data_IF_364773751641
#
_entry.id   IF_364773751641
#
_cell.length_a   1.000
_cell.length_b   1.000
_cell.length_c   1.000
_cell.angle_alpha   90.00
_cell.angle_beta   90.00
_cell.angle_gamma   90.00
#
_symmetry.space_group_name_H-M   'P 1'
#
loop_
_entity.id
_entity.type
_entity.pdbx_description
1 polymer ?
#
# COMPACT_ATOMS: atom_id res chain seq x y z
N UNK A 1 1.13 7.17 -24.96
CA UNK A 1 0.76 6.74 -23.05
C UNK A 1 1.63 5.09 -23.16
N UNK A 2 2.60 4.58 -21.85
CA UNK A 2 3.25 3.87 -22.02
C UNK A 2 2.59 3.06 -20.80
N UNK A 3 2.52 1.59 -20.56
CA UNK A 3 2.24 0.60 -19.78
C UNK A 3 2.65 1.53 -17.83
N UNK A 4 3.82 1.43 -17.99
CA UNK A 4 4.29 2.15 -16.72
C UNK A 4 2.98 3.23 -16.28
N UNK A 5 3.00 4.32 -17.20
CA UNK A 5 2.10 5.30 -17.02
C UNK A 5 0.54 4.83 -17.23
N UNK A 6 -0.20 4.39 -17.48
CA UNK A 6 -1.61 3.46 -16.83
C UNK A 6 -1.14 3.05 -15.75
N UNK A 7 -0.45 2.27 -15.77
CA UNK A 7 -0.79 1.43 -14.09
C UNK A 7 -0.28 2.26 -12.69
N UNK A 8 0.97 3.26 -13.05
CA UNK A 8 0.42 4.73 -12.32
C UNK A 8 -0.25 5.10 -11.77
N UNK A 9 -1.17 5.83 -12.93
CA UNK A 9 -2.38 6.84 -13.14
C UNK A 9 -3.38 5.68 -12.10
N UNK A 10 -3.61 4.58 -12.84
CA UNK A 10 -4.80 3.60 -11.91
C UNK A 10 -4.31 3.46 -10.54
N UNK A 11 -3.15 3.42 -9.95
CA UNK A 11 -2.60 3.49 -8.40
C UNK A 11 -2.96 4.68 -8.20
N UNK A 12 -2.50 5.86 -8.24
CA UNK A 12 -2.67 7.03 -7.88
C UNK A 12 -4.25 7.27 -7.94
N UNK A 13 -4.92 6.87 -8.58
CA UNK A 13 -6.41 7.45 -8.45
C UNK A 13 -6.93 6.37 -7.38
N UNK A 14 -7.02 5.46 -6.86
CA UNK A 14 -7.52 4.15 -6.14
C UNK A 14 -6.43 4.88 -4.64
N UNK A 15 -5.56 5.74 -4.69
CA UNK A 15 -5.09 6.01 -3.25
C UNK A 15 -5.41 7.32 -3.42
N UNK A 16 -5.31 8.37 -3.95
CA UNK A 16 -5.63 10.19 -3.85
C UNK A 16 -6.78 10.61 -4.53
N UNK A 17 -7.37 9.50 -5.22
CA UNK A 17 -8.97 9.87 -6.56
C UNK A 17 -8.46 10.41 -7.57
N UNK A 18 -9.87 10.28 -8.80
CA UNK A 18 -11.03 9.69 -8.54
C UNK A 18 -10.92 7.99 -8.62
N UNK A 19 -11.26 7.22 -7.77
CA UNK A 19 -10.95 6.10 -7.30
C UNK A 19 -12.68 6.07 -8.22
N UNK A 20 -12.61 4.34 -9.21
CA UNK A 20 -13.86 3.96 -9.69
C UNK A 20 -14.73 3.31 -8.80
N UNK A 21 -14.34 3.01 -7.93
CA UNK A 21 -14.71 2.33 -6.69
C UNK A 21 -15.19 2.83 -5.71
N UNK A 22 -15.67 4.43 -5.84
CA UNK A 22 -16.04 5.10 -4.72
C UNK A 22 -14.95 5.99 -4.30
N UNK A 23 -14.70 6.49 -2.97
CA UNK A 23 -13.94 6.89 -2.27
C UNK A 23 -12.69 6.45 -2.18
N UNK A 24 -11.59 6.76 -2.74
CA UNK A 24 -10.16 6.71 -2.61
C UNK A 24 -9.84 6.20 -1.29
N UNK A 25 -8.62 5.75 -0.87
CA UNK A 25 -8.08 5.76 0.16
C UNK A 25 -8.21 6.67 0.97
N UNK A 26 -7.38 7.98 0.80
CA UNK A 26 -7.08 9.08 1.22
C UNK A 26 -8.32 9.79 1.63
N UNK A 27 -9.32 10.02 0.97
CA UNK A 27 -10.67 10.51 1.22
C UNK A 27 -11.39 9.33 1.92
N UNK A 28 -11.56 7.94 2.29
CA UNK A 28 -12.21 7.26 3.21
C UNK A 28 -11.52 7.25 4.53
N UNK A 29 -10.35 8.01 4.79
CA UNK A 29 -9.45 8.09 6.11
C UNK A 29 -9.51 9.57 6.24
N UNK A 30 -10.19 10.12 5.44
CA UNK A 30 -10.68 12.14 6.14
C UNK A 30 -11.18 11.97 7.33
N UNK A 31 -11.21 12.40 8.23
CA UNK A 31 -11.58 12.55 9.50
C UNK A 31 -12.00 11.08 10.76
N UNK A 32 -11.11 10.13 10.15
CA UNK A 32 -11.77 8.81 11.38
C UNK A 32 -10.30 9.47 12.15
N UNK A 33 -10.74 9.18 13.74
CA UNK A 33 -10.26 10.05 14.52
C UNK A 33 -9.25 7.94 15.23
N UNK A 34 -8.19 8.01 15.69
CA UNK A 34 -7.47 6.79 16.49
C UNK A 34 -8.26 6.00 16.90
N UNK A 35 -9.56 6.41 17.75
CA UNK A 35 -10.39 5.83 18.63
C UNK A 35 -11.21 5.01 17.66
N UNK A 36 -11.43 5.42 16.57
CA UNK A 36 -12.24 4.51 15.08
C UNK A 36 -11.56 4.17 14.38
N UNK A 37 -10.27 3.98 14.38
CA UNK A 37 -9.34 3.79 13.71
C UNK A 37 -8.92 2.05 14.51
N UNK A 38 -8.75 1.99 15.52
CA UNK A 38 -8.71 1.22 16.41
C UNK A 38 -9.54 0.15 16.86
N UNK A 39 -10.67 0.53 16.34
CA UNK A 39 -12.04 -0.06 16.99
C UNK A 39 -12.27 -1.53 16.03
N UNK A 40 -12.79 -2.54 16.66
CA UNK A 40 -12.96 -3.94 16.12
C UNK A 40 -14.18 -4.04 15.96
N UNK A 41 -15.48 -3.92 15.54
CA UNK A 41 -16.80 -3.51 15.61
C UNK A 41 -17.39 -4.92 14.87
N UNK A 42 -16.39 -5.89 14.30
CA UNK A 42 -16.77 -6.81 13.78
C UNK A 42 -15.88 -7.73 14.30
N UNK A 43 -16.40 -8.47 14.74
CA UNK A 43 -15.12 -9.93 15.80
C UNK A 43 -14.73 -10.56 14.70
N UNK A 44 -13.58 -10.48 14.64
CA UNK A 44 -12.40 -11.23 13.58
C UNK A 44 -11.84 -10.97 13.08
N UNK A 45 -12.29 -9.14 12.48
CA UNK A 45 -11.88 -8.68 11.44
C UNK A 45 -10.78 -7.51 12.07
N UNK A 46 -9.61 -7.04 11.10
CA UNK A 46 -8.97 -6.17 10.96
C UNK A 46 -9.50 -5.19 11.31
N UNK A 47 -9.18 -4.36 12.30
CA UNK A 47 -9.25 -2.54 12.27
C UNK A 47 -8.39 -1.58 11.12
N UNK A 48 -9.45 -0.45 10.97
CA UNK A 48 -9.17 0.45 10.05
C UNK A 48 -7.12 0.44 10.16
N UNK A 49 -6.92 1.01 10.97
CA UNK A 49 -5.64 1.01 11.74
C UNK A 49 -4.53 0.00 11.02
N UNK A 50 -5.61 -1.62 11.51
CA UNK A 50 -4.20 -2.38 11.34
C UNK A 50 -4.52 -2.85 9.42
N UNK A 51 -5.54 -2.48 8.66
CA UNK A 51 -5.22 -2.37 7.75
C UNK A 51 -4.78 -1.19 6.75
N UNK A 52 -4.22 0.05 7.01
CA UNK A 52 -3.48 1.03 7.13
C UNK A 52 -2.33 0.49 7.15
N UNK A 53 -1.94 -0.40 8.27
CA UNK A 53 -0.46 -0.69 8.64
C UNK A 53 -0.03 -1.90 7.30
N UNK A 54 -0.75 -2.32 6.90
CA UNK A 54 -0.89 -3.78 6.08
C UNK A 54 -0.72 -3.29 4.75
N UNK A 55 -1.43 -1.88 4.35
CA UNK A 55 -1.08 -1.98 3.12
C UNK A 55 0.20 -0.72 2.75
N UNK A 56 0.34 -0.03 4.20
CA UNK A 56 1.66 0.46 4.04
C UNK A 56 3.23 -0.48 4.01
N UNK A 57 2.91 -1.68 4.86
CA UNK A 57 3.87 -2.40 4.84
C UNK A 57 4.22 -3.16 2.74
N UNK A 58 2.94 -3.53 2.76
CA UNK A 58 3.32 -4.24 1.80
C UNK A 58 3.74 -2.52 -0.07
N UNK A 59 3.54 -1.62 0.09
CA UNK A 59 3.81 -0.46 -0.44
C UNK A 59 5.69 -0.28 -0.30
N UNK A 60 5.66 -0.13 1.00
CA UNK A 60 7.21 -0.11 1.17
C UNK A 60 8.10 -1.77 0.86
N UNK A 61 7.58 -2.82 1.16
CA UNK A 61 7.95 -3.86 0.49
C UNK A 61 8.12 -4.15 -1.20
N UNK A 62 7.07 -3.18 -1.80
CA UNK A 62 6.95 -3.55 -3.23
C UNK A 62 8.09 -2.93 -3.94
N UNK A 63 8.19 -1.43 -3.13
CA UNK A 63 9.34 -0.49 -3.19
C UNK A 63 10.80 -1.05 -3.28
N UNK A 64 11.05 -2.15 -2.40
CA UNK A 64 12.51 -2.93 -1.88
C UNK A 64 12.36 -3.79 -3.21
N UNK A 65 11.11 -4.50 -3.67
CA UNK A 65 11.21 -5.16 -4.57
C UNK A 65 11.81 -4.67 -5.88
N UNK A 66 11.07 -3.92 -6.57
CA UNK A 66 10.95 -3.17 -7.54
C UNK A 66 12.62 -2.60 -7.59
N UNK A 67 13.42 -2.10 -6.49
CA UNK A 67 15.23 -1.87 -6.34
C UNK A 67 15.55 -2.89 -6.32
N UNK A 68 15.27 -4.24 -6.32
CA UNK A 68 16.23 -5.92 -6.30
C UNK A 68 16.41 -6.25 -5.09
N UNK A 69 15.34 -5.88 -4.06
CA UNK A 69 15.86 -6.60 -2.76
C UNK A 69 15.21 -7.90 -2.57
N UNK A 70 14.89 -8.28 -3.92
CA UNK A 70 13.71 -9.62 -3.83
C UNK A 70 12.22 -9.31 -3.40
N UNK A 71 11.71 -10.31 -3.59
CA UNK A 71 10.33 -9.99 -3.55
C UNK A 71 9.62 -11.24 -2.34
N UNK A 72 9.93 -11.44 -0.93
CA UNK A 72 9.55 -12.47 -0.37
C UNK A 72 8.08 -12.26 -0.01
N UNK A 73 6.92 -13.58 0.62
CA UNK A 73 5.74 -13.19 0.97
C UNK A 73 6.62 -11.97 2.61
N UNK A 74 5.31 -10.92 3.57
CA UNK A 74 5.11 -10.91 3.93
C UNK A 74 4.44 -11.96 5.26
N UNK A 75 5.22 -11.89 6.51
CA UNK A 75 4.70 -12.89 7.25
C UNK A 75 4.43 -12.67 8.61
N UNK A 76 3.74 -12.64 9.37
CA UNK A 76 2.95 -12.36 10.72
C UNK A 76 2.94 -11.01 11.12
N UNK A 77 4.12 -10.44 11.95
CA UNK A 77 3.77 -8.67 11.82
C UNK A 77 4.93 -8.27 10.94
N UNK A 78 5.66 -8.60 10.05
CA UNK A 78 5.99 -8.07 8.76
C UNK A 78 4.73 -7.81 7.45
N UNK A 79 3.89 -8.33 7.80
CA UNK A 79 2.51 -8.55 6.68
C UNK A 79 1.47 -7.84 7.39
N UNK A 80 1.26 -8.00 8.89
CA UNK A 80 -0.03 -7.08 9.92
C UNK A 80 1.41 -6.52 10.83
N UNK A 81 1.55 -5.21 10.72
CA UNK A 81 2.43 -4.74 11.75
C UNK A 81 1.00 -4.23 13.01
N UNK A 82 1.49 -4.52 14.08
CA UNK A 82 0.84 -4.41 14.76
C UNK A 82 0.32 -3.03 15.42
N UNK A 83 -1.18 -2.77 16.29
CA UNK A 83 -1.13 -1.11 16.65
C UNK A 83 -0.86 -1.58 18.22
N UNK A 84 0.39 -0.78 18.20
CA UNK A 84 1.15 -0.88 19.96
C UNK A 84 0.91 0.64 20.59
N UNK A 85 0.36 1.64 19.90
CA UNK A 85 -0.16 2.68 20.71
C UNK A 85 -1.50 3.50 19.59
N UNK A 86 -2.31 3.40 20.21
CA UNK A 86 -3.61 4.00 19.71
C UNK A 86 -4.01 5.51 20.44
N UNK A 87 -2.93 6.23 20.28
CA UNK A 87 -2.70 8.01 20.18
C UNK A 87 -3.15 8.40 19.30
N UNK A 88 -3.95 9.33 18.97
CA UNK A 88 -4.26 10.66 17.67
C UNK A 88 -2.57 10.70 17.26
N UNK A 89 -1.76 10.51 18.11
CA UNK A 89 -0.45 11.01 17.37
C UNK A 89 0.40 10.14 16.71
N UNK A 90 0.17 8.51 16.93
CA UNK A 90 0.30 7.18 16.40
C UNK A 90 -0.24 7.66 15.37
N UNK A 91 -2.05 7.77 15.22
CA UNK A 91 -2.65 7.24 14.02
C UNK A 91 -2.25 8.29 12.89
N UNK A 92 -2.24 9.80 13.05
CA UNK A 92 -1.62 10.61 12.36
C UNK A 92 -0.38 10.17 11.80
N UNK A 93 0.77 9.81 12.16
CA UNK A 93 2.49 9.24 11.87
C UNK A 93 1.85 8.36 10.80
N UNK A 94 0.60 7.12 11.11
CA UNK A 94 -0.06 5.81 10.70
C UNK A 94 -0.24 6.35 9.22
N UNK A 95 -0.88 6.89 9.30
CA UNK A 95 -1.65 7.59 7.43
C UNK A 95 -0.73 8.52 7.01
N UNK A 96 0.11 9.13 8.17
CA UNK A 96 1.82 9.93 6.99
C UNK A 96 2.41 8.42 6.26
N UNK A 97 2.47 7.97 7.23
CA UNK A 97 3.59 6.89 6.76
C UNK A 97 3.19 5.85 5.47
N UNK A 98 1.43 5.55 5.44
CA UNK A 98 0.77 5.55 4.08
C UNK A 98 0.83 6.52 3.15
N UNK A 99 0.95 7.77 3.45
CA UNK A 99 1.28 8.36 2.23
C UNK A 99 2.62 8.46 1.67
N UNK A 100 3.13 8.10 2.26
CA UNK A 100 4.79 8.71 2.16
C UNK A 100 5.05 7.09 1.11
N UNK A 101 4.55 6.04 2.08
CA UNK A 101 4.71 4.90 1.00
C UNK A 101 3.46 4.94 -0.31
N UNK A 102 2.74 5.16 -0.51
CA UNK A 102 2.10 5.72 -2.15
C UNK A 102 2.92 6.57 -3.27
N UNK A 103 3.29 7.46 -2.01
CA UNK A 103 4.16 8.37 -3.04
C UNK A 103 5.59 7.57 -3.90
N UNK A 104 6.31 6.72 -2.71
CA UNK A 104 7.31 5.85 -3.12
C UNK A 104 7.17 5.13 -4.33
N UNK A 105 6.23 3.88 -3.60
CA UNK A 105 5.91 3.37 -4.56
C UNK A 105 5.39 3.88 -5.90
N UNK A 106 4.43 5.01 -6.12
CA UNK A 106 4.23 5.83 -7.11
C UNK A 106 5.75 6.30 -7.91
N UNK A 107 6.76 6.59 -7.23
CA UNK A 107 7.89 6.67 -7.81
C UNK A 107 8.97 5.87 -7.91
N UNK A 108 9.11 4.63 -7.28
CA UNK A 108 9.64 3.24 -7.87
C UNK A 108 8.63 3.05 -9.34
N UNK A 109 7.24 2.69 -9.42
CA UNK A 109 7.12 2.67 -10.43
C UNK A 109 7.60 3.09 -11.92
N UNK A 110 7.80 5.33 -11.30
CA UNK A 110 8.22 5.72 -12.91
C UNK A 110 9.51 5.50 -13.23
N UNK A 111 10.07 4.84 -12.11
CA UNK A 111 11.91 4.18 -12.48
C UNK A 111 12.14 2.78 -12.79
N UNK A 112 10.84 2.45 -12.86
CA UNK A 112 10.67 1.19 -13.78
C UNK A 112 10.79 0.53 -14.98
N UNK A 113 11.53 -0.19 -15.70
CA UNK A 113 11.79 -0.27 -16.84
C UNK A 113 10.13 -0.97 -17.33
N UNK A 114 8.91 -0.48 -18.67
CA UNK A 114 8.74 -1.08 -19.15
C UNK A 114 8.67 -2.35 -19.71
N UNK A 115 9.99 -2.65 -20.63
CA UNK A 115 10.46 -3.85 -20.56
C UNK A 115 10.61 -5.02 -19.48
N UNK A 116 10.69 -4.61 -18.40
CA UNK A 116 10.72 -5.98 -17.23
C UNK A 116 9.59 -6.10 -16.75
N UNK A 117 8.41 -5.74 -17.24
CA UNK A 117 6.86 -5.67 -17.27
C UNK A 117 6.56 -7.43 -17.37
N UNK A 118 7.31 -7.83 -17.98
CA UNK A 118 6.86 -9.03 -18.90
C UNK A 118 7.61 -10.25 -18.84
N UNK A 119 8.87 -9.78 -17.32
CA UNK A 119 9.73 -10.71 -17.00
C UNK A 119 9.15 -11.03 -15.81
N UNK A 120 9.48 -12.47 -15.43
CA UNK A 120 9.30 -13.41 -13.87
C UNK A 120 10.32 -12.57 -12.81
N UNK A 121 8.76 -12.48 -11.78
CA UNK A 121 9.16 -11.74 -10.74
C UNK A 121 10.57 -12.70 -9.50
N UNK A 122 11.64 -11.97 -9.79
CA UNK A 122 12.69 -12.88 -8.95
C UNK A 122 12.09 -13.71 -8.05
N UNK A 123 12.53 -14.96 -7.90
CA UNK A 123 12.07 -15.99 -6.61
C UNK A 123 10.30 -16.11 -6.69
N UNK A 124 9.76 -16.06 -7.78
CA UNK A 124 8.35 -16.07 -7.62
C UNK A 124 8.00 -16.88 -9.26
N UNK A 125 6.67 -17.22 -9.39
CA UNK A 125 5.93 -18.20 -10.36
C UNK A 125 4.96 -16.72 -11.36
N UNK A 126 4.90 -16.10 -10.73
CA UNK A 126 4.48 -14.85 -11.41
C UNK A 126 5.35 -13.54 -11.85
N UNK A 127 4.81 -12.56 -13.13
CA UNK A 127 5.42 -11.58 -13.93
C UNK A 127 5.44 -10.85 -13.10
N UNK A 128 5.99 -9.46 -13.33
CA UNK A 128 5.81 -8.26 -13.18
C UNK A 128 3.87 -7.39 -13.61
N UNK A 129 3.98 -8.10 -14.45
CA UNK A 129 2.39 -7.70 -15.18
C UNK A 129 1.55 -8.80 -15.05
N UNK A 130 0.52 -8.88 -14.02
CA UNK A 130 -0.34 -9.85 -13.89
C UNK A 130 -1.64 -9.01 -13.94
N UNK A 131 -2.91 -9.76 -14.67
CA UNK A 131 -3.73 -9.22 -15.31
C UNK A 131 -4.99 -10.07 -14.35
#
# INVERSE_FOLDING_TARGET
>A
MNEITRIRGLYKSVCVGPAWHGPSLAENLKGVTAQQAAAHPIAGSHSIWEIVNHISAWEYHVVAALAGAGCPTLQGDDDWPPVTDPSEAAWAAAVAKLDAGNKALGAAMRSFPEEKLGETVPGRDFRWYVL
#
